data_IF_318131866866
#
_entry.id   IF_318131866866
#
_cell.length_a   1.000
_cell.length_b   1.000
_cell.length_c   1.000
_cell.angle_alpha   90.00
_cell.angle_beta   90.00
_cell.angle_gamma   90.00
#
_symmetry.space_group_name_H-M   'P 1'
#
loop_
_entity.id
_entity.type
_entity.pdbx_description
1 polymer ?
#
# COMPACT_ATOMS: atom_id res chain seq x y z
N UNK A 1 -23.64 -3.37 -45.22
CA UNK A 1 -22.48 -3.80 -44.56
C UNK A 1 -22.81 -2.96 -42.95
N UNK A 2 -23.58 -3.71 -41.83
CA UNK A 2 -24.01 -2.68 -40.84
C UNK A 2 -22.85 -2.64 -39.82
N UNK A 3 -22.30 -1.51 -39.40
CA UNK A 3 -21.33 -0.65 -38.60
C UNK A 3 -21.91 -0.99 -37.30
N UNK A 4 -21.07 -1.99 -37.32
CA UNK A 4 -21.02 -2.99 -35.60
C UNK A 4 -21.23 -1.51 -34.25
N UNK A 5 -22.08 -1.41 -33.70
CA UNK A 5 -22.33 -0.41 -32.60
C UNK A 5 -21.12 -0.07 -31.83
N UNK A 6 -20.61 0.78 -31.74
CA UNK A 6 -19.45 1.81 -30.94
C UNK A 6 -19.71 0.89 -29.43
N UNK A 7 -19.29 -0.62 -28.71
CA UNK A 7 -19.20 -0.49 -27.84
C UNK A 7 -18.31 0.25 -26.88
N UNK A 8 -18.91 0.99 -25.79
CA UNK A 8 -17.69 1.70 -24.85
C UNK A 8 -18.06 1.01 -23.73
N UNK A 9 -17.20 0.65 -23.30
CA UNK A 9 -16.57 0.05 -21.93
C UNK A 9 -16.38 1.28 -21.06
N UNK A 10 -16.87 1.51 -20.22
CA UNK A 10 -16.39 2.23 -19.18
C UNK A 10 -16.02 1.82 -18.33
N UNK A 11 -14.87 1.97 -17.89
CA UNK A 11 -13.64 1.08 -17.11
C UNK A 11 -13.47 2.17 -15.98
N UNK A 12 -13.35 1.72 -14.48
CA UNK A 12 -13.01 2.58 -13.54
C UNK A 12 -11.08 2.76 -14.09
N UNK A 13 -11.11 4.07 -13.20
CA UNK A 13 -9.25 3.86 -13.41
C UNK A 13 -8.68 2.74 -12.85
N UNK A 14 -7.62 2.24 -13.38
CA UNK A 14 -6.92 1.30 -13.20
C UNK A 14 -6.18 1.66 -11.78
N UNK A 15 -5.52 2.25 -11.70
CA UNK A 15 -5.23 2.99 -10.56
C UNK A 15 -6.16 2.67 -9.38
N UNK A 16 -7.28 3.42 -9.61
CA UNK A 16 -8.46 3.27 -8.66
C UNK A 16 -9.11 2.31 -7.97
N UNK A 17 -9.31 1.66 -9.05
CA UNK A 17 -9.58 -0.10 -9.12
C UNK A 17 -8.73 -1.38 -8.29
N UNK A 18 -7.64 -1.08 -8.42
CA UNK A 18 -6.80 -1.89 -7.46
C UNK A 18 -6.28 -1.50 -6.25
N UNK A 19 -6.34 -0.62 -6.54
CA UNK A 19 -6.25 0.46 -4.93
C UNK A 19 -7.02 0.50 -4.10
N UNK A 20 -8.64 0.48 -4.56
CA UNK A 20 -9.31 0.01 -3.87
C UNK A 20 -9.51 -1.42 -3.52
N UNK A 21 -9.08 -2.31 -4.21
CA UNK A 21 -9.42 -3.55 -4.17
C UNK A 21 -8.10 -3.65 -2.97
N UNK A 22 -7.18 -3.57 -2.95
CA UNK A 22 -6.07 -3.96 -1.96
C UNK A 22 -6.69 -2.95 -0.84
N UNK A 23 -7.65 -2.22 -0.56
CA UNK A 23 -7.76 -1.49 0.46
C UNK A 23 -8.74 -2.20 0.88
N UNK A 24 -9.90 -2.87 0.30
CA UNK A 24 -11.12 -3.62 0.75
C UNK A 24 -10.43 -5.03 1.40
N UNK A 25 -9.30 -5.50 0.09
CA UNK A 25 -8.40 -6.70 1.20
C UNK A 25 -7.96 -6.81 2.05
N UNK A 26 -7.73 -5.19 2.50
CA UNK A 26 -6.44 -5.14 3.85
C UNK A 26 -7.84 -5.00 5.02
N UNK A 27 -9.14 -4.12 4.99
CA UNK A 27 -10.16 -4.35 5.23
C UNK A 27 -10.54 -5.62 5.56
N UNK A 28 -10.73 -6.61 4.94
CA UNK A 28 -11.02 -8.12 4.84
C UNK A 28 -10.50 -9.19 6.41
N UNK A 29 -9.26 -8.53 6.12
CA UNK A 29 -8.18 -9.15 7.42
C UNK A 29 -8.13 -8.38 8.73
N UNK A 30 -8.43 -9.01 10.06
CA UNK A 30 -8.70 -8.31 11.08
C UNK A 30 -6.92 -7.41 11.36
N UNK A 31 -6.30 -8.99 11.35
CA UNK A 31 -5.18 -8.30 11.76
C UNK A 31 -4.32 -7.24 11.21
N UNK A 32 -4.50 -7.38 9.79
CA UNK A 32 -3.95 -6.39 8.47
C UNK A 32 -4.39 -4.69 8.87
N UNK A 33 -6.12 -4.87 8.95
CA UNK A 33 -6.49 -3.82 9.06
C UNK A 33 -6.30 -3.14 10.42
N UNK A 34 -5.94 -3.74 11.40
CA UNK A 34 -5.13 -3.22 12.89
C UNK A 34 -4.04 -2.75 12.54
N UNK A 35 -3.00 -3.41 12.15
CA UNK A 35 -1.84 -2.47 11.69
C UNK A 35 -2.29 -1.52 10.95
N UNK A 36 -2.60 -1.28 10.04
CA UNK A 36 -2.85 -0.35 8.91
C UNK A 36 -3.77 0.86 10.19
N UNK A 37 -4.70 1.04 10.32
CA UNK A 37 -5.83 1.66 11.40
C UNK A 37 -4.87 2.05 12.47
N UNK A 38 -4.11 1.60 13.27
CA UNK A 38 -3.04 1.87 14.62
C UNK A 38 -2.15 2.64 13.88
N UNK A 39 -1.29 2.61 12.98
CA UNK A 39 -0.01 3.00 12.37
C UNK A 39 -0.26 4.44 10.93
N UNK A 40 -1.38 3.88 10.34
CA UNK A 40 -1.33 4.92 8.88
C UNK A 40 -2.83 5.54 9.13
N UNK A 41 -4.26 4.97 9.12
CA UNK A 41 -5.54 5.77 8.73
C UNK A 41 -6.51 6.03 10.18
N UNK A 42 -6.05 5.52 11.35
CA UNK A 42 -6.64 6.06 12.18
C UNK A 42 -6.96 7.25 12.38
N UNK A 43 -8.45 8.21 12.69
CA UNK A 43 -8.75 9.48 13.04
C UNK A 43 -8.10 10.11 14.32
N UNK A 44 -7.89 11.14 14.41
CA UNK A 44 -7.73 11.24 15.95
C UNK A 44 -9.26 11.50 16.33
N UNK A 45 -9.42 10.81 17.55
CA UNK A 45 -10.98 11.12 17.41
C UNK A 45 -10.98 12.45 18.94
N UNK A 46 -12.34 13.21 18.48
CA UNK A 46 -12.56 14.49 19.43
C UNK A 46 -13.24 14.17 20.44
N UNK A 47 -13.03 12.52 20.98
CA UNK A 47 -13.32 12.50 22.99
C UNK A 47 -12.32 13.55 23.94
N UNK A 48 -13.20 14.72 23.89
CA UNK A 48 -12.44 15.82 24.86
C UNK A 48 -13.09 15.80 26.00
N UNK A 49 -12.80 14.97 27.19
CA UNK A 49 -13.01 15.33 28.37
C UNK A 49 -12.02 15.01 29.14
N UNK A 50 -11.30 16.09 28.92
CA UNK A 50 -10.10 17.26 29.99
C UNK A 50 -8.62 16.08 30.16
N UNK A 51 -8.69 15.28 29.83
CA UNK A 51 -7.24 14.12 30.51
C UNK A 51 -6.26 13.97 29.47
N UNK A 52 -7.18 13.26 28.25
CA UNK A 52 -6.48 12.24 27.37
C UNK A 52 -6.82 12.83 25.80
N UNK A 53 -5.70 12.99 25.08
CA UNK A 53 -5.84 13.66 23.42
C UNK A 53 -5.35 12.37 22.34
N UNK A 54 -6.37 11.71 21.68
CA UNK A 54 -6.42 11.25 21.15
C UNK A 54 -5.45 11.76 19.51
N UNK A 55 -4.52 11.12 19.07
CA UNK A 55 -4.08 11.87 17.77
C UNK A 55 -4.26 10.96 16.55
N UNK A 56 -5.02 9.82 16.71
CA UNK A 56 -5.28 8.73 15.93
C UNK A 56 -3.91 8.13 15.57
N UNK A 57 -4.03 7.50 14.12
CA UNK A 57 -2.95 6.99 13.93
C UNK A 57 -1.41 7.57 13.61
N UNK A 58 -0.61 6.54 13.77
CA UNK A 58 1.09 7.57 14.07
C UNK A 58 1.67 8.32 12.84
N UNK A 59 1.50 7.84 11.65
CA UNK A 59 1.46 8.85 10.50
C UNK A 59 0.70 9.90 10.49
N UNK A 60 -0.34 10.24 10.84
CA UNK A 60 -1.47 11.07 11.05
C UNK A 60 -1.00 12.04 12.25
N UNK A 61 -0.56 11.55 13.21
CA UNK A 61 0.26 12.44 14.43
C UNK A 61 1.47 13.07 13.98
N UNK A 62 2.26 12.14 13.38
CA UNK A 62 3.43 12.72 12.72
C UNK A 62 3.25 14.13 11.75
N UNK A 63 2.03 14.18 10.89
CA UNK A 63 1.66 15.04 9.86
C UNK A 63 0.94 15.85 10.78
N UNK A 64 0.15 16.06 11.43
CA UNK A 64 -0.60 17.33 11.71
C UNK A 64 -0.49 17.72 13.23
N UNK A 65 0.44 16.68 14.06
CA UNK A 65 0.92 17.12 15.34
C UNK A 65 2.22 17.94 15.55
N UNK A 66 2.45 19.04 15.11
CA UNK A 66 3.51 20.34 15.22
C UNK A 66 4.78 19.79 16.20
N UNK A 67 4.14 19.62 17.28
CA UNK A 67 5.03 18.81 18.65
C UNK A 67 5.70 17.48 18.49
N UNK A 68 4.66 16.56 17.95
CA UNK A 68 5.11 15.43 17.65
C UNK A 68 6.13 14.93 16.43
N UNK A 69 5.82 15.96 15.61
CA UNK A 69 6.77 16.29 14.04
C UNK A 69 7.61 16.78 14.76
N UNK A 70 8.15 17.68 15.17
CA UNK A 70 9.43 18.62 15.78
C UNK A 70 10.49 17.48 17.02
N UNK A 71 9.78 16.83 17.56
CA UNK A 71 10.36 15.45 18.73
C UNK A 71 10.83 14.56 17.78
N UNK A 72 10.14 14.11 16.42
CA UNK A 72 10.61 12.76 15.73
C UNK A 72 11.31 13.65 14.80
N UNK A 73 11.35 14.54 14.26
CA UNK A 73 12.66 15.21 13.53
C UNK A 73 14.08 15.28 13.82
N UNK A 74 14.15 15.68 15.62
CA UNK A 74 15.27 15.60 16.34
C UNK A 74 15.73 14.40 16.33
N UNK A 75 15.26 13.25 16.71
CA UNK A 75 15.63 11.66 16.77
C UNK A 75 15.91 11.41 15.72
N UNK A 76 15.18 11.89 14.22
CA UNK A 76 15.51 11.11 12.88
C UNK A 76 16.65 11.81 12.38
N UNK A 77 16.97 13.14 12.74
CA UNK A 77 17.94 14.10 12.39
C UNK A 77 19.47 13.60 13.24
N UNK A 78 19.01 13.37 14.42
CA UNK A 78 20.18 12.62 15.41
C UNK A 78 20.68 11.15 14.97
N UNK A 79 20.17 10.30 13.94
CA UNK A 79 19.62 8.86 13.25
C UNK A 79 20.24 9.33 11.86
N UNK A 80 19.99 10.10 11.18
CA UNK A 80 20.58 10.50 9.95
C UNK A 80 21.77 10.89 9.38
N UNK A 81 22.36 11.66 10.91
CA UNK A 81 23.74 11.73 10.43
C UNK A 81 24.84 10.09 10.87
N UNK A 82 24.00 8.79 10.68
CA UNK A 82 24.39 7.61 10.68
C UNK A 82 23.89 7.06 9.51
N UNK A 83 22.71 6.93 8.73
CA UNK A 83 22.04 6.91 8.14
C UNK A 83 21.49 7.48 6.78
N UNK A 84 22.23 8.55 6.16
CA UNK A 84 21.67 9.06 5.00
C UNK A 84 20.39 9.60 4.55
N UNK A 85 18.98 8.98 4.99
CA UNK A 85 17.91 8.29 4.08
C UNK A 85 16.72 8.45 5.15
N UNK A 86 16.44 8.94 6.08
CA UNK A 86 15.83 8.61 6.93
C UNK A 86 14.09 9.71 7.18
N UNK A 87 14.46 10.58 5.84
CA UNK A 87 13.22 11.79 6.37
C UNK A 87 12.29 11.27 5.16
N UNK A 88 11.23 10.70 5.24
CA UNK A 88 10.04 10.70 4.06
C UNK A 88 8.89 10.55 4.55
N UNK A 89 8.49 10.30 6.56
CA UNK A 89 7.29 10.04 6.94
C UNK A 89 6.14 11.06 6.75
N UNK A 90 6.67 12.69 6.71
CA UNK A 90 5.85 14.11 6.83
C UNK A 90 5.44 14.32 5.34
N UNK A 91 5.74 13.66 4.39
CA UNK A 91 5.21 14.16 2.85
C UNK A 91 4.24 13.26 2.62
N UNK A 92 3.18 12.72 2.94
CA UNK A 92 2.11 12.10 1.97
C UNK A 92 0.89 12.79 2.40
N UNK A 93 -0.30 12.32 1.32
CA UNK A 93 -1.37 13.20 1.14
C UNK A 93 -2.64 12.03 1.60
N UNK A 94 -3.52 12.15 3.02
CA UNK A 94 -4.34 11.44 3.25
C UNK A 94 -5.34 10.95 2.45
N UNK A 95 -5.06 11.39 0.98
CA UNK A 95 -5.94 10.63 -0.22
C UNK A 95 -5.67 10.89 -0.98
N UNK A 96 -4.14 10.29 -1.90
CA UNK A 96 -3.90 9.53 -2.85
C UNK A 96 -3.35 8.36 -2.77
N UNK A 97 -2.91 8.26 -4.42
CA UNK A 97 -2.88 6.20 -4.86
C UNK A 97 -1.32 6.83 -3.70
N UNK A 98 -0.87 5.16 -3.29
CA UNK A 98 0.35 4.50 -2.73
C UNK A 98 0.59 4.93 -1.43
N UNK A 99 -0.12 5.65 -1.04
CA UNK A 99 -0.19 5.49 0.20
C UNK A 99 0.37 5.12 1.56
N UNK A 100 -0.38 3.50 1.73
CA UNK A 100 -0.12 2.50 2.41
C UNK A 100 1.44 2.38 1.95
N UNK A 101 2.00 2.10 0.86
CA UNK A 101 3.29 1.77 0.38
C UNK A 101 4.24 3.36 1.34
N UNK A 102 3.87 4.30 0.82
CA UNK A 102 4.98 5.59 1.55
C UNK A 102 4.65 5.60 2.40
N UNK A 103 3.72 5.48 3.34
CA UNK A 103 3.82 5.85 4.76
C UNK A 103 4.71 4.22 5.14
N UNK A 104 4.10 3.26 5.12
CA UNK A 104 4.72 2.04 5.48
C UNK A 104 5.95 1.80 5.66
N UNK A 105 6.48 2.22 4.54
CA UNK A 105 8.30 2.63 3.81
C UNK A 105 8.80 3.28 4.64
N UNK A 106 8.14 4.62 4.99
CA UNK A 106 8.65 5.57 5.90
C UNK A 106 8.65 5.35 7.33
N UNK A 107 7.07 4.45 8.03
CA UNK A 107 7.60 3.72 8.98
C UNK A 107 8.97 2.77 9.09
N UNK A 108 9.57 1.88 8.81
CA UNK A 108 10.01 0.82 8.24
C UNK A 108 11.59 1.18 8.55
N UNK A 109 11.58 2.44 7.77
CA UNK A 109 12.93 2.80 7.61
C UNK A 109 13.26 3.90 8.91
N UNK A 110 12.57 3.88 9.83
CA UNK A 110 12.37 5.23 10.98
C UNK A 110 11.92 4.69 12.18
N UNK A 111 12.06 3.29 12.51
CA UNK A 111 11.55 2.41 13.72
C UNK A 111 11.99 2.73 14.71
N UNK A 112 13.29 3.16 15.13
CA UNK A 112 14.26 3.49 16.41
C UNK A 112 14.24 4.98 16.50
N UNK A 113 13.89 5.99 15.81
CA UNK A 113 13.63 7.45 15.76
C UNK A 113 12.73 7.50 16.37
N UNK A 114 11.27 6.70 15.61
CA UNK A 114 9.57 7.00 16.51
C UNK A 114 9.36 6.06 17.34
N UNK A 115 10.48 4.72 17.89
CA UNK A 115 10.50 4.79 19.01
C UNK A 115 10.98 5.67 20.22
N UNK A 116 12.27 6.24 19.64
CA UNK A 116 12.81 7.37 20.88
C UNK A 116 11.71 8.35 21.45
N UNK A 117 10.96 8.69 19.90
CA UNK A 117 10.13 10.05 20.14
C UNK A 117 8.65 9.62 20.58
N UNK A 118 8.34 8.52 20.61
CA UNK A 118 7.01 8.12 21.51
C UNK A 118 7.30 7.51 22.75
N UNK A 119 8.44 7.19 23.56
CA UNK A 119 9.17 6.99 24.51
C UNK A 119 9.15 8.67 25.25
N UNK A 120 9.88 9.67 24.42
CA UNK A 120 9.73 11.16 24.70
C UNK A 120 8.27 11.49 25.26
N UNK A 121 7.56 11.53 24.26
CA UNK A 121 6.26 11.84 24.34
C UNK A 121 5.39 11.12 25.55
N UNK A 122 5.74 10.34 25.88
CA UNK A 122 5.23 9.38 26.75
C UNK A 122 5.55 9.91 28.33
N UNK A 123 6.97 10.01 28.51
CA UNK A 123 7.51 10.41 29.73
C UNK A 123 7.11 12.22 29.90
N UNK A 124 7.05 12.87 29.29
CA UNK A 124 6.58 14.32 28.91
C UNK A 124 5.42 15.14 28.72
N UNK A 125 4.80 14.17 28.22
CA UNK A 125 3.41 14.82 28.08
C UNK A 125 2.05 14.01 28.58
N UNK A 126 1.74 14.54 29.89
CA UNK A 126 0.48 13.70 30.73
C UNK A 126 -0.39 13.78 29.64
N UNK A 127 -0.83 14.42 28.39
CA UNK A 127 -2.21 14.11 27.58
C UNK A 127 -2.23 13.49 26.92
N UNK A 128 -0.85 13.33 26.21
CA UNK A 128 -0.26 12.23 24.79
C UNK A 128 0.38 10.94 25.47
N UNK A 129 0.46 10.69 26.97
CA UNK A 129 1.15 9.58 27.23
C UNK A 129 -0.11 8.29 27.22
N UNK A 130 -1.17 8.13 26.70
CA UNK A 130 -2.00 7.41 26.57
C UNK A 130 -2.07 6.67 25.21
N UNK A 131 -1.60 7.90 24.33
CA UNK A 131 -1.91 7.89 22.91
C UNK A 131 -0.61 6.60 22.77
N UNK A 132 0.53 7.35 23.28
CA UNK A 132 2.14 6.81 22.95
C UNK A 132 2.34 5.73 23.41
N UNK A 133 1.85 5.34 24.42
CA UNK A 133 1.63 4.10 24.85
C UNK A 133 1.20 2.73 24.26
N UNK A 134 -0.29 3.26 23.53
CA UNK A 134 -0.80 2.83 22.48
C UNK A 134 0.07 2.74 21.19
N UNK A 135 0.53 3.28 20.51
CA UNK A 135 1.35 3.59 19.42
C UNK A 135 2.50 2.54 19.82
N UNK A 136 3.54 2.72 20.66
CA UNK A 136 3.94 1.84 21.41
C UNK A 136 3.88 0.24 21.28
N UNK A 137 3.01 -0.22 21.64
CA UNK A 137 2.31 -1.63 21.54
C UNK A 137 2.11 -1.44 20.08
N UNK A 138 1.49 -0.71 19.07
CA UNK A 138 1.29 -1.15 17.63
C UNK A 138 2.90 -1.38 17.17
N UNK A 139 3.94 -1.29 17.81
CA UNK A 139 5.46 -0.93 17.00
C UNK A 139 5.88 -2.34 17.31
N UNK A 140 5.42 -3.44 17.98
CA UNK A 140 5.66 -4.82 18.14
C UNK A 140 6.11 -5.61 16.67
N UNK A 141 7.24 -6.76 17.15
CA UNK A 141 7.67 -7.12 15.94
C UNK A 141 6.70 -7.77 15.17
N UNK A 142 5.35 -8.33 15.67
CA UNK A 142 4.35 -9.21 14.65
C UNK A 142 3.79 -8.09 13.59
N UNK A 143 3.42 -7.00 14.40
CA UNK A 143 3.21 -5.84 13.56
C UNK A 143 4.01 -5.09 12.38
N UNK A 144 5.67 -5.08 13.03
CA UNK A 144 6.63 -4.06 11.77
C UNK A 144 6.25 -5.16 11.14
N UNK A 145 6.16 -6.89 11.05
CA UNK A 145 6.80 -7.96 10.26
C UNK A 145 5.75 -7.73 9.12
N UNK A 146 4.25 -7.76 9.74
CA UNK A 146 3.01 -7.66 8.82
C UNK A 146 2.93 -6.59 8.20
N UNK A 147 3.16 -5.30 9.14
CA UNK A 147 3.73 -3.99 7.77
C UNK A 147 4.65 -3.81 7.49
N UNK A 148 6.05 -4.42 7.10
CA UNK A 148 7.11 -5.25 5.71
C UNK A 148 6.28 -5.69 4.89
N UNK A 149 5.60 -6.32 4.81
CA UNK A 149 4.66 -7.58 4.45
C UNK A 149 4.24 -6.54 3.53
N UNK A 150 2.77 -5.91 4.26
CA UNK A 150 1.84 -5.10 3.18
C UNK A 150 2.50 -3.81 2.80
N UNK A 151 3.70 -3.29 3.23
CA UNK A 151 4.50 -2.64 2.83
C UNK A 151 5.09 -3.36 1.04
N UNK A 152 5.15 -4.11 1.07
CA UNK A 152 5.90 -5.25 -0.12
C UNK A 152 4.68 -5.28 -1.54
N UNK A 153 3.89 -6.28 -0.33
CA UNK A 153 2.70 -6.33 -1.26
C UNK A 153 1.94 -4.89 -2.07
N UNK A 154 2.12 -3.59 -1.60
CA UNK A 154 1.34 -2.43 -1.91
C UNK A 154 2.94 -2.17 -2.77
N UNK A 155 3.65 -2.13 -2.92
CA UNK A 155 4.63 -1.81 -4.12
C UNK A 155 4.54 -3.14 -5.22
N UNK A 156 4.37 -3.91 -4.91
CA UNK A 156 3.63 -4.47 -6.39
C UNK A 156 2.27 -4.29 -6.74
N UNK A 157 1.37 -4.18 -5.89
CA UNK A 157 0.20 -3.18 -6.45
C UNK A 157 0.26 -2.03 -7.56
N UNK A 158 1.44 -1.17 -6.44
CA UNK A 158 2.02 0.05 -7.24
C UNK A 158 2.14 -0.14 -8.52
N UNK A 159 3.19 -0.81 -8.63
CA UNK A 159 3.92 -1.17 -9.74
C UNK A 159 3.07 -1.85 -11.30
N UNK A 160 2.40 -2.53 -10.81
CA UNK A 160 1.22 -3.11 -11.82
C UNK A 160 0.35 -2.03 -11.80
N UNK A 161 0.04 -1.35 -11.12
CA UNK A 161 -1.56 0.46 -11.60
C UNK A 161 -0.30 1.39 -12.30
N UNK A 162 0.63 1.52 -12.09
CA UNK A 162 1.86 2.44 -13.36
C UNK A 162 2.14 1.91 -14.44
N UNK A 163 2.12 0.43 -14.44
CA UNK A 163 2.53 0.13 -15.92
C UNK A 163 1.23 0.20 -16.82
N UNK A 164 0.01 0.56 -16.60
CA UNK A 164 -1.18 1.19 -17.42
C UNK A 164 -0.92 2.75 -17.52
N UNK A 165 -0.87 3.65 -16.85
CA UNK A 165 -0.35 4.62 -16.45
C UNK A 165 1.09 5.40 -17.52
N UNK A 166 2.13 4.45 -18.29
CA UNK A 166 2.74 4.36 -18.94
C UNK A 166 2.28 4.62 -20.46
N UNK A 167 0.93 3.50 -20.95
CA UNK A 167 0.73 3.33 -22.01
C UNK A 167 0.45 4.32 -22.18
N UNK A 168 0.06 5.80 -21.83
CA UNK A 168 -0.31 6.86 -21.92
C UNK A 168 0.30 7.78 -22.49
N UNK A 169 1.62 7.53 -22.23
CA UNK A 169 2.79 8.38 -22.78
C UNK A 169 3.49 8.00 -23.99
N UNK A 170 3.20 6.40 -23.76
CA UNK A 170 3.50 5.49 -25.32
C UNK A 170 2.75 6.34 -26.70
N UNK A 171 1.80 6.91 -26.51
CA UNK A 171 0.65 6.90 -27.73
C UNK A 171 -0.14 5.67 -28.18
N UNK A 172 0.14 4.61 -27.49
CA UNK A 172 -0.70 3.24 -27.25
C UNK A 172 -1.33 3.19 -26.33
N UNK A 173 -2.86 3.12 -26.90
CA UNK A 173 -3.93 2.22 -25.83
C UNK A 173 -3.70 1.61 -25.09
N UNK A 174 -4.41 1.44 -24.00
CA UNK A 174 -4.05 0.20 -23.04
C UNK A 174 -5.10 -0.94 -23.52
N UNK A 175 -4.01 -1.73 -24.18
CA UNK A 175 -4.83 -3.25 -25.30
C UNK A 175 -5.54 -3.92 -24.11
N UNK A 176 -6.39 -4.44 -24.26
CA UNK A 176 -7.45 -5.37 -23.39
C UNK A 176 -6.24 -6.54 -22.94
N UNK A 177 -5.70 -7.21 -24.23
CA UNK A 177 -4.56 -8.53 -23.75
C UNK A 177 -3.58 -7.77 -23.23
N UNK A 178 -3.21 -6.53 -23.37
CA UNK A 178 -2.04 -5.84 -22.20
C UNK A 178 -2.67 -6.41 -20.66
N UNK A 179 -3.55 -6.07 -20.55
CA UNK A 179 -4.49 -5.84 -18.94
C UNK A 179 -4.37 -6.84 -18.53
N UNK A 180 -4.73 -8.51 -19.19
CA UNK A 180 -4.72 -9.64 -19.16
C UNK A 180 -3.69 -9.92 -18.64
N UNK A 181 -2.28 -10.01 -19.56
CA UNK A 181 -0.81 -10.89 -20.06
C UNK A 181 -0.16 -9.81 -18.40
N UNK A 182 -0.53 -8.16 -18.15
CA UNK A 182 -0.14 -7.52 -16.48
C UNK A 182 -0.84 -8.31 -15.43
N UNK A 183 -2.15 -8.90 -15.92
CA UNK A 183 -2.40 -9.46 -14.54
C UNK A 183 -1.67 -10.57 -13.76
N UNK A 184 -1.46 -11.51 -15.13
CA UNK A 184 -0.87 -12.72 -14.77
C UNK A 184 0.31 -12.88 -14.45
N UNK A 185 1.40 -11.29 -14.96
CA UNK A 185 2.60 -11.29 -14.34
C UNK A 185 2.52 -10.48 -12.76
N UNK A 186 1.73 -9.94 -12.58
CA UNK A 186 1.46 -9.61 -10.90
C UNK A 186 0.77 -11.01 -10.21
N UNK A 187 0.43 -12.01 -10.64
CA UNK A 187 0.08 -13.29 -9.94
C UNK A 187 1.12 -13.46 -9.48
N UNK A 188 2.54 -14.15 -10.53
CA UNK A 188 3.26 -14.51 -10.79
C UNK A 188 4.19 -14.14 -9.76
N UNK A 189 4.24 -12.78 -9.62
CA UNK A 189 5.37 -11.67 -9.25
C UNK A 189 4.71 -12.35 -7.54
N UNK A 190 3.44 -12.25 -6.93
CA UNK A 190 3.10 -12.01 -5.82
C UNK A 190 3.15 -13.40 -5.05
N UNK A 191 2.99 -14.60 -6.38
CA UNK A 191 3.03 -15.72 -5.68
C UNK A 191 4.92 -16.59 -5.83
N UNK A 192 5.62 -15.74 -6.46
CA UNK A 192 7.62 -15.73 -6.04
C UNK A 192 7.43 -14.68 -5.14
N UNK A 193 6.63 -13.99 -4.52
CA UNK A 193 7.13 -13.25 -3.47
C UNK A 193 6.55 -14.21 -1.93
N UNK A 194 5.61 -14.54 -2.25
CA UNK A 194 4.84 -14.60 -0.71
C UNK A 194 4.22 -16.26 -0.30
N UNK A 195 4.53 -17.10 -1.46
CA UNK A 195 4.02 -18.55 -1.59
C UNK A 195 5.20 -19.82 -1.45
N UNK A 196 5.16 -20.36 -0.51
CA UNK A 196 5.91 -21.61 -0.79
C UNK A 196 5.90 -22.48 -1.55
N UNK A 197 4.60 -22.69 -2.21
CA UNK A 197 4.43 -23.48 -3.33
C UNK A 197 4.81 -22.94 -4.88
N UNK A 198 4.92 -23.01 -5.93
CA UNK A 198 4.75 -22.72 -7.25
C UNK A 198 3.93 -23.17 -7.77
N UNK A 199 3.56 -22.90 -9.14
CA UNK A 199 2.37 -23.74 -9.93
C UNK A 199 2.53 -24.80 -10.15
N UNK A 200 3.45 -25.38 -10.36
CA UNK A 200 3.37 -26.89 -10.73
C UNK A 200 4.22 -27.70 -9.13
N UNK A 201 3.18 -27.22 -8.18
CA UNK A 201 3.28 -28.06 -7.00
C UNK A 201 4.33 -27.98 -6.22
N UNK A 202 5.55 -27.59 -6.61
CA UNK A 202 6.90 -27.69 -6.45
C UNK A 202 6.95 -27.06 -4.91
N UNK A 203 7.29 -27.30 -3.98
CA UNK A 203 7.94 -26.30 -2.64
C UNK A 203 9.13 -25.07 -3.44
N UNK A 204 9.04 -23.71 -2.68
CA UNK A 204 10.06 -23.03 -2.81
C UNK A 204 10.32 -21.79 -1.73
N UNK A 205 10.99 -21.51 -1.24
CA UNK A 205 11.32 -20.71 -0.66
C UNK A 205 10.64 -18.90 -0.44
N UNK A 206 9.63 -18.13 -0.35
CA UNK A 206 9.32 -17.43 -0.96
C UNK A 206 10.38 -15.87 -0.40
N UNK A 207 10.28 -15.34 -2.13
CA UNK A 207 11.18 -14.64 -2.28
C UNK A 207 11.23 -13.53 -1.20
N UNK A 208 10.50 -12.82 -0.37
CA UNK A 208 10.41 -11.99 1.18
C UNK A 208 11.43 -12.27 1.76
N UNK A 209 11.77 -13.91 1.91
CA UNK A 209 12.04 -14.80 3.09
C UNK A 209 13.76 -14.76 2.49
N UNK A 210 14.59 -14.94 1.08
CA UNK A 210 15.55 -15.40 0.68
C UNK A 210 16.55 -14.62 0.84
N UNK A 211 17.67 -14.85 1.23
CA UNK A 211 18.58 -14.28 1.90
C UNK A 211 19.27 -13.05 0.94
N UNK A 212 19.36 -13.48 -0.37
CA UNK A 212 19.73 -12.52 -1.51
C UNK A 212 18.77 -11.77 -2.01
N UNK A 213 17.78 -11.58 -1.19
CA UNK A 213 16.42 -10.54 -1.90
C UNK A 213 16.82 -9.48 -0.76
N UNK A 214 17.73 -8.27 -0.85
CA UNK A 214 18.44 -7.38 0.02
C UNK A 214 17.47 -6.01 -0.12
N UNK A 215 16.75 -5.80 -1.12
CA UNK A 215 15.95 -4.43 -1.30
C UNK A 215 14.17 -5.10 -0.69
N UNK A 216 14.45 -6.18 -0.11
CA UNK A 216 12.97 -6.31 0.81
C UNK A 216 12.85 -5.41 1.83
N UNK A 217 11.17 -5.07 2.00
CA UNK A 217 11.28 -4.26 2.98
C UNK A 217 11.45 -5.06 4.40
N UNK A 218 10.73 -6.41 4.82
CA UNK A 218 11.46 -7.40 5.93
C UNK A 218 12.69 -7.08 6.41
N UNK A 219 13.47 -7.81 5.37
CA UNK A 219 15.26 -7.61 5.05
C UNK A 219 15.87 -6.13 5.47
N UNK A 220 15.18 -4.56 5.02
CA UNK A 220 15.72 -3.50 5.65
C UNK A 220 14.75 -3.57 7.00
N UNK A 221 13.66 -4.04 7.57
CA UNK A 221 13.23 -4.10 8.83
C UNK A 221 14.48 -4.71 9.60
N UNK A 222 14.80 -5.88 9.09
CA UNK A 222 15.74 -6.65 10.31
C UNK A 222 17.24 -5.62 10.21
N UNK A 223 17.90 -4.98 9.15
CA UNK A 223 18.93 -4.50 9.48
C UNK A 223 18.83 -3.17 10.00
N UNK A 224 17.67 -2.42 10.30
CA UNK A 224 17.33 -0.99 10.89
C UNK A 224 17.11 -1.16 12.11
N UNK A 225 16.18 -2.61 12.30
CA UNK A 225 15.84 -2.61 13.87
C UNK A 225 15.93 -4.17 14.44
N UNK A 226 16.59 -4.37 15.96
CA UNK A 226 17.02 -5.93 16.14
C UNK A 226 15.40 -6.49 16.74
N UNK A 227 14.88 -7.70 15.80
CA UNK A 227 13.38 -7.73 16.51
C UNK A 227 13.36 -8.80 17.26
N UNK A 228 14.92 -9.41 17.43
CA UNK A 228 15.24 -10.21 18.74
C UNK A 228 15.25 -9.88 19.86
N UNK A 229 15.94 -8.48 19.71
CA UNK A 229 16.17 -8.10 21.26
C UNK A 229 14.92 -7.38 22.23
N UNK A 230 15.04 -7.59 23.30
CA UNK A 230 14.05 -6.72 24.65
C UNK A 230 14.61 -5.88 24.43
N UNK A 231 13.42 -4.69 24.17
CA UNK A 231 13.16 -3.19 24.51
C UNK A 231 13.14 -2.68 25.37
N UNK A 232 13.46 -2.52 26.76
CA UNK A 232 12.75 -2.32 27.86
C UNK A 232 13.61 -0.43 28.18
N UNK A 233 13.01 0.50 28.30
CA UNK A 233 13.20 1.63 28.96
C UNK A 233 12.58 2.11 30.27
N UNK A 234 13.65 1.79 31.12
CA UNK A 234 13.34 1.78 32.77
C UNK A 234 13.70 3.95 32.85
N UNK A 235 12.45 4.64 33.49
CA UNK A 235 13.08 5.60 34.06
C UNK A 235 12.41 5.70 35.70
N UNK A 236 13.05 6.57 36.50
CA UNK A 236 12.63 6.74 37.82
C UNK A 236 12.26 5.30 38.78
N UNK A 237 13.01 4.23 38.80
CA UNK A 237 12.63 2.52 38.79
C UNK A 237 11.07 2.44 38.44
N UNK A 238 10.46 3.01 37.23
CA UNK A 238 9.98 2.52 36.88
C UNK A 238 9.94 2.06 35.12
N UNK A 239 9.34 0.92 34.87
CA UNK A 239 9.03 0.42 33.64
C UNK A 239 8.29 1.36 32.69
N UNK A 240 8.92 2.11 31.83
CA UNK A 240 7.83 3.07 30.61
C UNK A 240 7.75 2.57 29.34
N UNK A 241 8.56 1.37 29.11
CA UNK A 241 7.76 0.85 27.86
C UNK A 241 8.74 -0.50 27.90
N UNK A 242 8.58 -1.49 27.73
CA UNK A 242 8.52 -2.74 28.03
C UNK A 242 8.05 -3.53 26.22
N UNK A 243 8.89 -3.96 25.31
CA UNK A 243 8.28 -4.64 24.08
C UNK A 243 9.29 -6.23 24.55
N UNK A 244 8.72 -7.11 24.48
CA UNK A 244 9.56 -8.49 24.42
C UNK A 244 9.62 -8.37 22.96
N UNK A 245 11.30 -8.89 22.59
CA UNK A 245 11.57 -9.34 21.31
C UNK A 245 11.14 -10.25 20.69
N UNK A 246 11.22 -11.58 20.16
CA UNK A 246 10.93 -12.70 19.50
C UNK A 246 11.93 -13.70 20.37
N UNK A 247 13.34 -13.20 21.20
CA UNK A 247 13.54 -14.09 22.09
C UNK A 247 14.52 -15.19 21.55
N UNK A 248 14.13 -15.60 20.38
CA UNK A 248 14.99 -17.00 19.82
C UNK A 248 14.47 -16.52 18.25
N UNK A 249 15.52 -16.95 16.90
CA UNK A 249 15.21 -17.09 15.89
C UNK A 249 14.67 -18.33 15.35
N UNK A 250 14.02 -19.38 16.24
CA UNK A 250 12.76 -19.90 15.94
C UNK A 250 11.36 -19.55 16.02
N UNK A 251 11.46 -18.50 17.55
CA UNK A 251 9.93 -17.31 17.39
C UNK A 251 9.95 -16.84 16.30
N UNK A 252 11.11 -15.49 15.99
CA UNK A 252 11.25 -15.01 15.11
C UNK A 252 10.50 -15.38 13.48
N UNK A 253 10.74 -16.78 13.30
CA UNK A 253 10.42 -17.37 11.64
C UNK A 253 8.98 -17.55 12.31
N UNK A 254 8.69 -18.44 13.26
CA UNK A 254 7.29 -18.69 13.63
C UNK A 254 6.25 -17.49 13.63
N UNK A 255 7.03 -15.93 13.96
CA UNK A 255 6.12 -14.72 13.79
C UNK A 255 6.00 -14.14 12.28
N UNK A 256 7.16 -14.61 11.44
CA UNK A 256 7.36 -14.88 9.81
C UNK A 256 6.20 -15.04 9.43
N UNK A 257 6.10 -16.77 9.21
CA UNK A 257 5.27 -17.63 8.95
C UNK A 257 3.89 -17.23 9.21
N UNK A 258 3.55 -16.99 10.81
CA UNK A 258 2.26 -15.99 10.42
C UNK A 258 2.10 -15.38 9.96
N UNK A 259 2.60 -13.87 9.83
CA UNK A 259 2.53 -13.23 9.09
C UNK A 259 2.47 -13.36 7.62
N UNK A 260 2.87 -14.25 7.11
CA UNK A 260 2.85 -14.79 5.81
C UNK A 260 1.68 -15.27 5.51
N UNK A 261 0.87 -15.87 6.44
CA UNK A 261 -0.61 -16.79 5.90
C UNK A 261 -1.53 -15.46 6.40
N UNK A 262 -1.14 -14.56 7.44
CA UNK A 262 -2.20 -13.48 7.25
C UNK A 262 -1.87 -12.57 5.55
N UNK A 263 -0.89 -12.29 5.38
CA UNK A 263 -1.03 -11.59 3.73
C UNK A 263 -1.14 -12.22 2.74
N UNK A 264 -1.44 -13.78 2.60
CA UNK A 264 -1.69 -14.73 1.40
C UNK A 264 -2.98 -14.85 1.45
N UNK A 265 -3.79 -14.61 2.75
CA UNK A 265 -5.28 -14.12 2.79
C UNK A 265 -5.74 -12.59 2.55
N UNK A 266 -4.46 -11.57 2.37
CA UNK A 266 -4.82 -10.50 1.76
C UNK A 266 -4.64 -10.06 0.42
N UNK A 267 -3.74 -11.41 -0.08
CA UNK A 267 -3.44 -11.17 -1.31
C UNK A 267 -4.61 -12.11 -2.49
N UNK A 268 -5.21 -13.06 -2.08
CA UNK A 268 -6.25 -13.77 -2.14
C UNK A 268 -7.32 -12.84 -2.38
N UNK A 269 -7.95 -12.14 -1.62
CA UNK A 269 -8.94 -11.13 -1.34
C UNK A 269 -8.71 -9.85 -2.48
N UNK A 270 -7.54 -9.58 -2.77
CA UNK A 270 -6.90 -8.56 -3.52
C UNK A 270 -7.11 -9.12 -4.99
N UNK A 271 -6.31 -10.48 -5.01
CA UNK A 271 -6.68 -10.68 -6.59
C UNK A 271 -7.83 -10.88 -6.59
N UNK A 272 -9.17 -11.39 -6.08
CA UNK A 272 -10.42 -11.71 -6.64
C UNK A 272 -11.41 -10.34 -6.45
N UNK A 273 -10.60 -9.31 -5.58
CA UNK A 273 -11.08 -8.14 -6.15
C UNK A 273 -10.68 -7.80 -7.68
N UNK A 274 -9.52 -7.29 -8.00
CA UNK A 274 -8.61 -7.29 -9.66
C UNK A 274 -9.82 -8.34 -10.39
N UNK A 275 -9.96 -9.69 -10.37
CA UNK A 275 -10.74 -10.61 -11.23
C UNK A 275 -11.84 -9.93 -11.43
N UNK A 276 -12.79 -9.36 -10.30
CA UNK A 276 -14.31 -8.81 -10.25
C UNK A 276 -14.29 -7.63 -10.87
N UNK A 277 -13.29 -7.06 -10.75
CA UNK A 277 -12.87 -5.50 -11.67
C UNK A 277 -12.60 -6.17 -12.89
N UNK A 278 -11.70 -6.69 -13.70
CA UNK A 278 -10.33 -7.26 -14.54
C UNK A 278 -10.88 -8.30 -15.67
N UNK A 279 -12.29 -9.19 -14.79
CA UNK A 279 -12.04 -10.51 -15.60
C UNK A 279 -13.25 -10.33 -16.37
N UNK A 280 -14.30 -9.79 -16.30
CA UNK A 280 -15.55 -9.69 -17.18
C UNK A 280 -15.11 -9.31 -18.36
N UNK A 281 -14.25 -8.06 -18.35
CA UNK A 281 -13.70 -7.69 -19.43
C UNK A 281 -12.52 -8.46 -20.60
N UNK A 282 -12.03 -9.32 -19.97
CA UNK A 282 -11.30 -10.42 -20.06
C UNK A 282 -11.65 -11.92 -21.13
N UNK A 283 -13.21 -12.07 -19.60
CA UNK A 283 -14.09 -13.41 -20.83
C UNK A 283 -14.52 -12.89 -21.49
N UNK A 284 -15.06 -11.91 -21.75
CA UNK A 284 -15.97 -10.55 -22.97
C UNK A 284 -15.38 -10.91 -23.90
N UNK A 285 -13.73 -10.77 -23.94
CA UNK A 285 -13.39 -10.63 -25.27
C UNK A 285 -11.98 -11.90 -25.47
N UNK A 286 -11.80 -12.70 -24.50
CA UNK A 286 -11.34 -14.01 -24.77
C UNK A 286 -11.82 -15.21 -26.03
N UNK A 287 -12.92 -14.75 -26.50
CA UNK A 287 -12.88 -15.03 -27.95
C UNK A 287 -12.28 -14.52 -29.29
N UNK A 288 -11.87 -13.18 -28.96
CA UNK A 288 -11.02 -12.46 -29.78
C UNK A 288 -9.17 -12.74 -29.15
N UNK A 289 -9.03 -13.14 -28.51
CA UNK A 289 -7.53 -13.72 -27.97
C UNK A 289 -6.80 -14.62 -28.93
N UNK A 290 -5.91 -14.30 -29.61
CA UNK A 290 -5.04 -14.73 -30.65
C UNK A 290 -4.48 -16.34 -30.03
N UNK A 291 -4.35 -16.41 -27.95
CA UNK A 291 -3.87 -17.71 -27.96
C UNK A 291 -5.31 -18.54 -27.54
N UNK A 292 -5.93 -17.79 -27.44
CA UNK A 292 -7.27 -18.49 -27.27
C UNK A 292 -7.63 -19.43 -28.36
N UNK A 293 -7.72 -18.49 -29.31
CA UNK A 293 -7.91 -18.91 -30.66
C UNK A 293 -6.61 -20.44 -31.27
N UNK A 294 -5.71 -20.04 -30.96
CA UNK A 294 -4.71 -21.08 -31.07
C UNK A 294 -4.68 -22.42 -30.46
N UNK A 295 -5.51 -22.25 -29.46
CA UNK A 295 -5.74 -23.16 -28.53
C UNK A 295 -6.93 -24.38 -28.95
N UNK A 296 -7.78 -23.48 -29.62
CA UNK A 296 -9.37 -24.11 -29.64
C UNK A 296 -10.01 -24.08 -31.10
N UNK A 297 -9.11 -23.64 -32.35
CA UNK A 297 -9.01 -23.79 -33.34
C UNK A 297 -7.96 -24.45 -34.06
N UNK A 298 -8.44 -25.63 -34.99
CA UNK A 298 -7.88 -26.64 -35.89
C UNK A 298 -7.66 -26.09 -37.06
N UNK A 299 -6.19 -26.33 -37.66
CA UNK A 299 -5.92 -25.02 -38.80
C UNK A 299 -6.90 -25.10 -39.80
N UNK A 300 -7.50 -25.76 -39.64
CA UNK A 300 -8.97 -25.90 -40.92
C UNK A 300 -9.30 -24.65 -40.92
N UNK A 301 -10.26 -23.65 -39.80
CA UNK A 301 -10.49 -22.72 -39.64
C UNK A 301 -10.11 -20.94 -40.19
N UNK A 302 -8.45 -21.11 -40.67
CA UNK A 302 -8.22 -20.03 -40.59
C UNK A 302 -8.24 -18.73 -41.80
N UNK A 303 -9.67 -19.24 -42.74
CA UNK A 303 -9.59 -18.35 -43.77
C UNK A 303 -10.38 -17.03 -44.27
N UNK A 304 -10.92 -15.87 -42.82
CA UNK A 304 -11.54 -14.89 -43.45
C UNK A 304 -11.06 -14.07 -41.87
N UNK A 305 -10.14 -14.06 -41.47
CA UNK A 305 -9.62 -12.96 -40.26
C UNK A 305 -8.43 -11.96 -40.64
N UNK A 306 -7.69 -12.22 -41.37
CA UNK A 306 -6.65 -11.27 -41.85
C UNK A 306 -6.86 -9.63 -41.65
N UNK A 307 -8.19 -9.28 -41.50
CA UNK A 307 -8.06 -7.72 -41.53
C UNK A 307 -9.63 -7.42 -40.09
N UNK A 308 -9.53 -8.19 -39.16
CA UNK A 308 -10.46 -7.63 -38.31
C UNK A 308 -10.14 -6.58 -37.00
N UNK A 309 -9.99 -5.42 -37.45
CA UNK A 309 -9.61 -4.46 -36.22
C UNK A 309 -10.96 -4.13 -35.78
N UNK A 310 -10.71 -4.90 -34.21
CA UNK A 310 -11.98 -4.18 -33.39
C UNK A 310 -11.28 -2.96 -32.66
N UNK A 311 -11.61 -1.84 -32.89
CA UNK A 311 -11.52 -0.37 -31.96
C UNK A 311 -11.92 -0.07 -31.07
N UNK A 312 -11.75 -0.71 -29.66
CA UNK A 312 -12.24 -0.29 -28.85
C UNK A 312 -12.14 1.02 -28.07
N UNK A 313 -12.45 1.58 -28.23
CA UNK A 313 -12.55 3.21 -27.68
C UNK A 313 -12.89 3.20 -25.98
N UNK A 314 -11.96 2.93 -25.11
CA UNK A 314 -12.08 3.39 -23.76
C UNK A 314 -11.78 4.70 -23.48
N UNK A 315 -13.27 4.95 -22.65
CA UNK A 315 -13.51 6.39 -21.95
C UNK A 315 -13.44 6.67 -20.52
N UNK A 316 -12.25 6.42 -20.01
CA UNK A 316 -12.19 6.94 -18.54
C UNK A 316 -13.08 8.19 -17.98
N UNK A 317 -13.90 7.54 -17.51
CA UNK A 317 -14.66 9.25 -16.75
C UNK A 317 -13.79 9.45 -15.26
N UNK A 318 -13.56 10.47 -15.41
CA UNK A 318 -13.23 11.09 -13.88
C UNK A 318 -13.87 12.02 -13.40
N UNK A 319 -14.53 11.43 -12.13
CA UNK A 319 -15.68 12.53 -11.38
C UNK A 319 -14.98 13.81 -10.97
N UNK A 320 -15.64 14.70 -11.87
CA UNK A 320 -15.16 16.15 -11.45
C UNK A 320 -16.16 16.14 -10.37
N UNK A 321 -15.51 16.21 -9.39
CA UNK A 321 -15.88 17.09 -7.84
C UNK A 321 -16.25 18.49 -8.22
N UNK A 322 -17.10 18.47 -7.95
CA UNK A 322 -18.22 20.46 -8.42
C UNK A 322 -17.45 20.91 -7.12
N UNK A 323 -16.03 21.67 -7.27
CA UNK A 323 -16.15 23.08 -6.78
C UNK A 323 -17.22 23.49 -6.32
N UNK A 324 -18.48 24.13 -5.54
CA UNK A 324 -19.56 24.75 -5.35
C UNK A 324 -18.53 26.15 -5.84
N UNK A 325 -19.16 27.04 -7.00
CA UNK A 325 -18.97 28.43 -7.08
C UNK A 325 -19.21 29.51 -5.53
N UNK A 326 -18.58 29.47 -5.53
CA UNK A 326 -18.24 30.67 -4.10
C UNK A 326 -19.07 32.05 -5.22
N UNK A 327 -20.00 32.63 -5.08
CA UNK A 327 -20.78 33.60 -5.47
C UNK A 327 -20.59 34.57 -4.54
N UNK A 328 -19.14 35.39 -4.35
CA UNK A 328 -18.87 36.44 -4.10
C UNK A 328 -19.26 37.96 -4.73
N UNK A 329 -20.47 38.43 -4.71
CA UNK A 329 -20.58 39.56 -5.24
C UNK A 329 -19.86 40.89 -5.28
N UNK A 330 -19.63 41.86 -6.25
CA UNK A 330 -19.42 43.25 -6.17
C UNK A 330 -18.14 43.92 -5.56
N UNK A 331 -17.38 44.07 -6.34
CA UNK A 331 -16.68 45.77 -6.30
C UNK A 331 -16.42 46.13 -7.89
N UNK A 332 -16.43 47.30 -8.72
CA UNK A 332 -15.91 47.20 -9.80
C UNK A 332 -14.59 48.32 -9.71
N UNK A 333 -13.61 48.69 -10.47
CA UNK A 333 -13.17 49.60 -11.34
C UNK A 333 -12.93 49.49 -12.62
N UNK A 334 -13.33 50.75 -13.26
CA UNK A 334 -13.08 51.09 -14.53
C UNK A 334 -11.39 51.93 -14.57
N UNK A 335 -11.08 51.15 -16.24
CA UNK A 335 -10.30 52.80 -16.60
C UNK A 335 -9.82 51.96 -17.67
N UNK A 336 -10.52 52.62 -18.78
CA UNK A 336 -9.65 53.34 -20.24
C UNK A 336 -8.33 53.39 -19.87
N UNK A 337 -7.59 53.23 -20.67
CA UNK A 337 -7.04 53.28 -22.01
C UNK A 337 -5.68 53.21 -22.53
N UNK A 338 -4.93 53.23 -23.47
CA UNK A 338 -5.84 53.58 -24.74
C UNK A 338 -5.24 52.26 -25.97
#
# INVERSE_FOLDING_TARGET
>A
MGLSPNFKAVVRCCMHASQKALENAIKACKPAQKVIDDLIFAYSSSSTTGQAKDLGGLSRALRNSCKVNATFMRYANEFDAVLEKACKVNSFAAQRFNTILEVSQGLIWNVTPLVSCLVEIHKRDDRLRAWAAKMLQALCPKSLILLSLLAELAACASKFCHAFDNAKKSGKRSSITRTAGLLVQLKDELQRLFYFQRPDGSFQEPLCLAEHYTAGFLQLLQRSYSLLETNAHVENNRIVFYHGGAKSQANLQSMVATALGTIQTVIEAYLAGLDGEFAGLAYSLQPFDCESWQKHCSDDALWPCRTMSIRVRVVWQIPVVGIPALKGGSSGRSRQDP
#
